data_IF_688101234484
#
_entry.id   IF_688101234484
#
_cell.length_a   1.000
_cell.length_b   1.000
_cell.length_c   1.000
_cell.angle_alpha   90.00
_cell.angle_beta   90.00
_cell.angle_gamma   90.00
#
_symmetry.space_group_name_H-M   'P 1'
#
loop_
_entity.id
_entity.type
_entity.pdbx_description
1 polymer ?
#
# COMPACT_ATOMS: atom_id res chain seq x y z
N UNK A 1 -19.89 -4.18 -25.86
CA UNK A 1 -19.98 -4.75 -24.32
C UNK A 1 -18.48 -4.68 -24.18
N UNK A 2 -17.98 -3.86 -22.96
CA UNK A 2 -16.87 -3.75 -22.20
C UNK A 2 -16.98 -4.76 -21.17
N UNK A 3 -15.98 -5.90 -21.48
CA UNK A 3 -15.76 -6.66 -20.27
C UNK A 3 -14.94 -5.99 -18.56
N UNK A 4 -15.84 -6.16 -17.99
CA UNK A 4 -14.92 -4.87 -16.87
C UNK A 4 -14.37 -6.22 -16.38
N UNK A 5 -13.32 -6.25 -16.21
CA UNK A 5 -12.33 -7.09 -15.30
C UNK A 5 -12.60 -7.13 -13.59
N UNK A 6 -13.17 -8.18 -13.11
CA UNK A 6 -13.06 -7.97 -11.48
C UNK A 6 -11.94 -7.31 -11.08
N UNK A 7 -12.15 -6.75 -10.27
CA UNK A 7 -10.94 -5.95 -9.49
C UNK A 7 -10.30 -6.50 -8.67
N UNK A 8 -8.85 -6.98 -8.53
CA UNK A 8 -8.45 -7.85 -7.77
C UNK A 8 -8.34 -6.92 -6.55
N UNK A 9 -7.34 -7.79 -5.64
CA UNK A 9 -6.61 -6.95 -4.17
C UNK A 9 -5.79 -7.54 -4.13
N UNK A 10 -4.88 -6.53 -3.59
CA UNK A 10 -2.87 -6.87 -3.42
C UNK A 10 -2.63 -5.89 -2.29
N UNK A 11 -1.81 -6.84 -1.24
CA UNK A 11 -0.88 -6.67 -0.32
C UNK A 11 0.24 -5.98 -1.01
N UNK A 12 0.71 -4.56 -0.64
CA UNK A 12 1.26 -3.99 -0.75
C UNK A 12 2.63 -3.24 0.43
N UNK A 13 3.30 -4.25 0.65
CA UNK A 13 4.51 -4.16 2.03
C UNK A 13 5.78 -3.16 1.15
N UNK A 14 5.61 -1.55 1.58
CA UNK A 14 6.88 -0.59 1.47
C UNK A 14 7.63 -0.49 2.92
N UNK A 15 8.78 -1.04 3.25
CA UNK A 15 9.62 -0.83 4.24
C UNK A 15 10.81 0.20 3.84
N UNK A 16 10.73 1.33 4.90
CA UNK A 16 10.90 2.47 4.78
C UNK A 16 12.64 2.50 4.73
N UNK A 17 12.60 3.12 4.24
CA UNK A 17 14.10 3.85 3.20
C UNK A 17 14.93 4.20 4.87
N UNK A 18 16.58 4.40 4.54
CA UNK A 18 17.54 4.93 5.45
C UNK A 18 17.98 6.22 5.45
N UNK A 19 16.88 6.82 4.55
CA UNK A 19 16.69 8.32 3.83
C UNK A 19 15.92 9.13 4.66
N UNK A 20 15.67 10.07 5.23
CA UNK A 20 15.46 10.96 5.82
C UNK A 20 14.58 11.76 4.46
N UNK A 21 12.63 11.52 4.63
CA UNK A 21 11.99 12.48 4.11
C UNK A 21 11.67 13.69 4.46
N UNK A 22 11.58 14.84 3.89
CA UNK A 22 10.82 15.84 4.41
C UNK A 22 9.07 15.76 4.73
N UNK A 23 9.00 16.54 5.68
CA UNK A 23 7.27 16.87 6.30
C UNK A 23 6.92 17.15 5.35
N UNK A 24 7.36 17.82 4.21
CA UNK A 24 6.30 18.16 3.47
C UNK A 24 5.87 17.24 2.39
N UNK A 25 6.73 16.08 1.85
CA UNK A 25 6.14 15.00 1.23
C UNK A 25 5.33 14.26 2.01
N UNK A 26 5.42 13.85 3.50
CA UNK A 26 4.29 13.08 3.96
C UNK A 26 3.12 13.70 4.10
N UNK A 27 2.74 15.34 3.83
CA UNK A 27 1.45 15.89 3.85
C UNK A 27 1.03 15.88 2.23
N UNK A 28 1.94 15.79 1.14
CA UNK A 28 1.78 15.35 -0.15
C UNK A 28 1.53 13.49 -0.45
N UNK A 29 2.08 13.25 0.61
CA UNK A 29 1.76 11.76 0.85
C UNK A 29 -0.09 11.00 1.08
N UNK A 30 -0.21 11.38 2.11
CA UNK A 30 -1.38 11.62 2.69
C UNK A 30 -2.81 12.34 1.69
N UNK A 31 -2.69 13.42 0.87
CA UNK A 31 -3.24 14.06 0.09
C UNK A 31 -3.05 12.83 -1.23
N UNK A 32 -2.30 11.69 -1.49
CA UNK A 32 -2.15 11.11 -2.21
C UNK A 32 -2.80 10.03 -2.17
N UNK A 33 -2.73 9.70 -1.35
CA UNK A 33 -3.37 8.38 -0.62
C UNK A 33 -5.43 8.86 -0.35
N UNK A 34 -5.26 9.89 0.12
CA UNK A 34 -6.97 10.68 0.05
C UNK A 34 -7.68 10.92 -1.22
N UNK A 35 -6.55 10.95 -2.38
CA UNK A 35 -6.84 11.13 -4.03
C UNK A 35 -6.95 9.65 -4.42
N UNK A 36 -6.85 8.68 -4.21
CA UNK A 36 -6.68 7.15 -4.26
C UNK A 36 -8.27 6.73 -3.98
N UNK A 37 -8.58 7.55 -2.60
CA UNK A 37 -9.86 6.89 -2.76
C UNK A 37 -10.48 5.47 -2.98
N UNK A 38 -11.05 4.77 -3.85
CA UNK A 38 -11.65 3.49 -3.49
C UNK A 38 -10.40 2.46 -4.03
N UNK A 39 -9.68 3.11 -5.09
CA UNK A 39 -8.29 1.88 -4.69
C UNK A 39 -8.01 1.62 -3.82
N UNK A 40 -7.69 2.79 -2.49
CA UNK A 40 -7.95 2.13 -1.44
C UNK A 40 -8.43 1.46 -0.48
N UNK A 41 -7.75 0.09 0.05
CA UNK A 41 -8.61 -0.30 1.20
C UNK A 41 -8.65 -0.39 2.00
N UNK A 42 -7.20 -0.37 2.85
CA UNK A 42 -5.94 -0.48 4.00
C UNK A 42 -4.77 0.40 3.69
N UNK A 43 -4.74 1.32 4.85
CA UNK A 43 -3.37 1.85 5.43
C UNK A 43 -3.20 1.35 6.36
N UNK A 44 -1.69 1.19 6.72
CA UNK A 44 -0.91 0.73 8.04
C UNK A 44 0.55 1.50 8.22
N UNK A 45 0.30 1.49 9.26
CA UNK A 45 2.20 1.52 9.69
C UNK A 45 2.54 0.05 10.37
N UNK A 46 3.59 -0.14 10.10
CA UNK A 46 4.44 -1.18 10.87
C UNK A 46 5.52 -0.54 11.43
N UNK A 47 5.93 -1.38 12.48
CA UNK A 47 7.37 -1.25 13.22
C UNK A 47 8.49 -0.84 11.91
N UNK A 48 9.27 -0.16 12.38
CA UNK A 48 10.69 0.45 11.42
C UNK A 48 11.16 -0.71 10.97
N UNK A 49 11.58 -1.30 9.85
CA UNK A 49 12.71 -1.96 9.38
C UNK A 49 14.27 -1.80 10.33
N UNK A 50 15.00 -2.34 10.50
CA UNK A 50 15.95 -2.10 11.32
C UNK A 50 17.41 -1.01 10.06
N UNK A 51 17.69 -0.03 10.54
CA UNK A 51 18.65 1.03 9.93
C UNK A 51 17.46 1.71 9.45
N UNK A 52 15.50 2.14 9.22
CA UNK A 52 14.70 2.97 8.62
C UNK A 52 14.67 4.20 9.16
N UNK A 53 14.71 5.28 8.96
CA UNK A 53 13.98 6.75 9.11
C UNK A 53 12.87 6.46 9.46
N UNK A 54 11.85 5.94 9.71
CA UNK A 54 10.92 5.92 9.53
C UNK A 54 9.60 4.37 9.48
N UNK A 55 8.51 4.68 10.45
CA UNK A 55 7.85 3.35 10.01
C UNK A 55 7.59 2.70 8.62
N UNK A 56 7.39 1.27 8.39
CA UNK A 56 6.98 0.67 7.61
C UNK A 56 5.19 1.32 7.08
N UNK A 57 5.80 0.64 5.97
CA UNK A 57 4.05 0.87 5.11
C UNK A 57 3.62 -0.20 4.87
N UNK A 58 1.97 -0.43 5.12
CA UNK A 58 1.55 -1.44 4.46
C UNK A 58 0.37 -1.16 4.03
N UNK A 59 -0.28 -1.36 2.17
CA UNK A 59 -1.22 -0.52 1.74
C UNK A 59 -2.09 -2.28 1.45
N UNK A 60 -3.62 -2.37 1.57
CA UNK A 60 -4.31 -3.16 0.30
C UNK A 60 -4.90 -2.67 -0.58
N UNK A 61 -4.44 -2.49 -1.96
CA UNK A 61 -5.23 -1.92 -2.50
C UNK A 61 -6.07 -2.68 -3.98
N UNK A 62 -6.87 -2.33 -4.72
CA UNK A 62 -7.49 -2.67 -5.79
C UNK A 62 -7.07 -1.88 -6.36
N UNK A 63 -6.59 -3.34 -7.61
CA UNK A 63 -6.51 -3.11 -9.04
C UNK A 63 -6.55 -4.13 -9.92
N UNK A 64 -6.39 -3.56 -11.19
CA UNK A 64 -7.05 -5.07 -12.40
C UNK A 64 -5.57 -5.73 -12.58
N UNK A 65 -4.37 -5.54 -12.52
CA UNK A 65 -3.37 -6.10 -11.91
C UNK A 65 -2.35 -6.05 -11.31
N UNK A 66 -1.32 -6.37 -10.99
CA UNK A 66 -0.20 -6.31 -10.28
C UNK A 66 0.95 -5.28 -10.70
N UNK A 67 0.73 -4.82 -11.99
CA UNK A 67 1.69 -3.83 -12.10
C UNK A 67 0.88 -2.63 -11.96
N UNK A 68 -0.16 -2.53 -12.29
CA UNK A 68 -1.10 -1.22 -11.75
C UNK A 68 -1.34 -0.91 -10.26
N UNK A 69 -1.05 -2.36 -9.44
CA UNK A 69 -1.29 -2.16 -7.96
C UNK A 69 0.48 -1.43 -7.88
N UNK A 70 1.47 -1.72 -8.22
CA UNK A 70 2.45 -1.38 -8.51
C UNK A 70 2.90 0.19 -8.42
N UNK A 71 2.14 0.56 -10.05
CA UNK A 71 2.45 2.16 -10.40
C UNK A 71 1.59 2.79 -9.14
N UNK A 72 0.33 2.39 -8.14
CA UNK A 72 -0.49 3.19 -7.56
C UNK A 72 0.67 3.27 -6.55
N UNK A 73 1.26 2.75 -6.11
CA UNK A 73 2.28 2.83 -5.10
C UNK A 73 3.99 3.76 -4.89
N UNK A 74 4.38 3.64 -6.57
CA UNK A 74 5.49 4.18 -7.33
C UNK A 74 5.33 5.12 -7.68
N UNK A 75 4.02 5.24 -8.01
CA UNK A 75 3.49 7.28 -8.25
C UNK A 75 2.98 7.74 -6.89
N UNK A 76 3.35 7.34 -5.53
CA UNK A 76 3.35 7.84 -4.41
C UNK A 76 4.53 8.85 -4.15
N UNK A 77 4.03 10.09 -3.89
CA UNK A 77 5.43 11.54 -3.82
C UNK A 77 6.23 10.73 -2.65
N UNK A 78 5.73 9.54 -1.18
CA UNK A 78 6.65 9.40 -0.51
C UNK A 78 7.79 8.46 -1.35
N UNK A 79 6.94 7.61 -2.41
CA UNK A 79 8.02 7.10 -3.47
C UNK A 79 8.82 7.42 -4.15
N UNK A 80 8.64 8.21 -4.39
CA UNK A 80 9.45 9.76 -5.61
C UNK A 80 10.28 10.09 -4.91
N UNK A 81 10.25 10.36 -4.08
CA UNK A 81 11.37 10.93 -3.04
C UNK A 81 12.58 10.26 -2.45
N UNK A 82 11.86 8.83 -2.72
CA UNK A 82 12.86 7.56 -2.16
C UNK A 82 12.68 7.20 -0.77
N UNK A 83 11.42 7.62 -0.13
CA UNK A 83 10.88 7.37 1.15
C UNK A 83 10.83 5.52 1.24
N UNK A 84 10.88 5.23 0.48
CA UNK A 84 10.67 2.99 0.44
C UNK A 84 11.95 2.40 0.00
N UNK A 85 12.52 1.70 0.35
CA UNK A 85 13.80 0.63 0.19
C UNK A 85 12.96 -0.43 -0.77
N UNK A 86 12.14 -0.68 -0.51
CA UNK A 86 11.57 -1.40 -1.40
C UNK A 86 9.72 -1.41 -1.87
N UNK A 87 9.58 -2.01 -2.70
CA UNK A 87 7.88 -2.10 -2.58
C UNK A 87 7.38 -3.61 -2.99
N UNK A 88 6.91 -4.34 -2.42
CA UNK A 88 6.69 -5.88 -2.76
C UNK A 88 5.12 -6.41 -2.59
N UNK A 89 4.79 -7.06 -3.63
CA UNK A 89 3.43 -7.00 -3.92
C UNK A 89 2.79 -8.40 -3.75
N UNK A 90 2.13 -8.76 -2.55
CA UNK A 90 1.14 -9.91 -3.11
C UNK A 90 0.25 -9.88 -3.52
N UNK A 91 -0.38 -11.00 -4.59
CA UNK A 91 -1.72 -10.73 -4.65
C UNK A 91 -2.71 -11.61 -3.32
N UNK A 92 -3.44 -10.80 -3.09
CA UNK A 92 -4.45 -11.25 -2.49
C UNK A 92 -5.53 -12.09 -3.08
N UNK A 93 -5.69 -13.39 -2.51
CA UNK A 93 -6.71 -14.33 -3.13
C UNK A 93 -7.48 -14.23 -1.73
N UNK A 94 -8.39 -13.77 -2.02
CA UNK A 94 -9.12 -13.38 -0.74
C UNK A 94 -9.96 -15.15 -0.70
N UNK A 95 -9.73 -16.14 0.48
CA UNK A 95 -10.30 -16.86 1.03
C UNK A 95 -11.64 -16.28 2.13
N UNK A 96 -12.67 -15.64 1.13
CA UNK A 96 -13.62 -15.87 1.59
C UNK A 96 -14.59 -16.79 2.55
N UNK A 97 -13.74 -17.24 3.47
CA UNK A 97 -14.26 -18.61 3.80
C UNK A 97 -14.67 -18.00 5.34
N UNK A 98 -15.72 -17.86 5.48
CA UNK A 98 -16.47 -17.67 7.05
C UNK A 98 -15.75 -17.74 7.94
N UNK A 99 -15.84 -16.48 8.75
CA UNK A 99 -16.05 -15.98 10.28
C UNK A 99 -17.04 -15.98 10.70
N UNK A 100 -16.96 -17.40 11.18
CA UNK A 100 -18.17 -18.58 11.83
C UNK A 100 -17.42 -18.68 13.37
N UNK A 101 -17.11 -17.90 14.15
CA UNK A 101 -16.68 -18.32 15.45
C UNK A 101 -15.45 -17.68 16.18
N UNK A 102 -14.75 -16.58 16.15
CA UNK A 102 -13.63 -16.65 16.57
C UNK A 102 -13.67 -14.65 17.56
N UNK A 103 -13.08 -14.89 18.51
CA UNK A 103 -12.85 -13.28 19.21
C UNK A 103 -11.79 -12.51 18.14
N UNK A 104 -11.91 -11.36 17.67
CA UNK A 104 -10.93 -10.76 17.14
C UNK A 104 -10.02 -10.43 18.61
N UNK A 105 -8.75 -10.04 18.38
CA UNK A 105 -7.73 -9.90 19.35
C UNK A 105 -7.24 -8.42 18.42
#
# INVERSE_FOLDING_TARGET
MQTVSPTEMFLVRCPASDRPVEPSVIEAHKDYLTALGGSLVLGAHAAPSAGAQGPDRHYIVRAGSSDEAKALVTDDPFAVAGGYASVNIVPLNVLIGSVIGGKAW
#
